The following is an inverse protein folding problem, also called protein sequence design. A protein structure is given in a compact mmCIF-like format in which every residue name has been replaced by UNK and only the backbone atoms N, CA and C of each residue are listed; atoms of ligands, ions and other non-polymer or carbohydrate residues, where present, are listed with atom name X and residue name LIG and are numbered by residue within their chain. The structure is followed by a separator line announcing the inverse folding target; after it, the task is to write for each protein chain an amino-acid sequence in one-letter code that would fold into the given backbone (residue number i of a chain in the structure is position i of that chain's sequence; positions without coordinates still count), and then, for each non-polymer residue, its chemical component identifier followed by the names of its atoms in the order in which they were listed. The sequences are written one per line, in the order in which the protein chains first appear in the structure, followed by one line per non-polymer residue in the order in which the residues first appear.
data_IF_840157747409
#
_entry.id   IF_840157747409
#
_cell.length_a   1.000
_cell.length_b   1.000
_cell.length_c   1.000
_cell.angle_alpha   90.00
_cell.angle_beta   90.00
_cell.angle_gamma   90.00
#
_symmetry.space_group_name_H-M   'P 1'
#
loop_
_entity.id
_entity.type
_entity.pdbx_description
1 polymer ?
#
# COMPACT_ATOMS: atom_id res chain seq x y z
N UNK A 1 12.68 -7.99 11.95
CA UNK A 1 12.37 -6.24 12.16
C UNK A 1 13.28 -5.77 13.20
N UNK A 2 13.51 -6.65 14.11
CA UNK A 2 14.39 -6.28 15.64
C UNK A 2 16.13 -5.75 14.88
N UNK A 3 16.67 -6.65 14.18
CA UNK A 3 18.13 -6.10 13.28
C UNK A 3 17.86 -5.10 12.87
N UNK A 4 17.08 -4.62 11.57
CA UNK A 4 16.83 -3.10 11.38
C UNK A 4 16.93 -2.01 12.47
N UNK A 5 15.97 -1.96 13.30
CA UNK A 5 16.32 -0.92 14.14
C UNK A 5 17.29 -0.75 14.81
N UNK A 6 18.22 -2.27 14.95
CA UNK A 6 19.75 -1.52 15.80
C UNK A 6 20.62 -0.92 14.97
N UNK A 7 20.55 -1.37 13.40
CA UNK A 7 21.25 -0.74 12.20
C UNK A 7 20.80 0.64 12.33
N UNK A 8 19.27 1.19 12.51
CA UNK A 8 19.03 2.58 12.59
C UNK A 8 19.53 2.88 13.97
N UNK A 9 19.59 2.71 15.09
CA UNK A 9 19.61 3.40 16.11
C UNK A 9 21.69 3.91 15.58
N UNK A 10 22.17 2.83 15.78
CA UNK A 10 23.47 3.04 14.94
C UNK A 10 23.86 4.03 14.29
N UNK A 11 23.19 3.80 13.12
CA UNK A 11 23.28 5.10 11.69
C UNK A 11 23.17 6.69 12.81
N UNK A 12 21.44 6.45 13.29
CA UNK A 12 20.80 8.14 13.56
C UNK A 12 22.61 8.55 14.56
N UNK A 13 22.94 7.18 15.70
CA UNK A 13 24.12 7.98 16.61
C UNK A 13 25.45 8.40 16.08
N UNK A 14 25.52 7.47 14.82
CA UNK A 14 27.05 7.56 14.11
C UNK A 14 26.76 9.21 13.39
N UNK A 15 25.35 9.54 12.99
CA UNK A 15 25.42 10.60 11.99
C UNK A 15 25.09 12.00 12.97
N UNK A 16 24.67 11.40 13.72
CA UNK A 16 24.48 12.74 14.75
C UNK A 16 25.74 12.67 15.37
N UNK A 17 26.53 11.89 15.64
CA UNK A 17 27.96 12.17 16.51
C UNK A 17 28.80 12.36 15.54
N UNK A 18 28.53 12.18 14.29
CA UNK A 18 30.10 12.99 13.31
C UNK A 18 29.65 14.53 12.69
N UNK A 19 27.95 14.50 12.85
CA UNK A 19 27.89 16.37 12.52
C UNK A 19 28.04 16.73 13.66
N UNK A 20 28.16 16.28 15.26
CA UNK A 20 28.17 17.01 16.63
C UNK A 20 30.08 17.37 16.23
N UNK A 21 30.67 15.75 16.34
CA UNK A 21 32.04 16.24 15.84
C UNK A 21 32.61 16.99 15.24
N UNK A 22 31.99 17.08 13.76
CA UNK A 22 32.19 17.75 12.74
C UNK A 22 32.11 19.32 13.06
N UNK A 23 30.78 19.74 13.46
CA UNK A 23 30.27 21.13 14.25
C UNK A 23 31.32 21.43 15.18
N UNK A 24 31.45 20.61 16.26
CA UNK A 24 32.64 20.61 17.63
C UNK A 24 34.31 21.09 17.32
N UNK A 25 34.67 20.45 16.00
CA UNK A 25 35.68 20.68 15.22
C UNK A 25 35.63 21.79 14.73
N UNK A 26 34.87 22.47 14.24
CA UNK A 26 34.71 23.49 13.21
C UNK A 26 34.37 24.66 14.03
N UNK A 27 33.98 24.63 15.24
CA UNK A 27 33.56 25.14 16.56
C UNK A 27 35.21 25.46 17.09
N UNK A 28 36.49 24.50 17.18
CA UNK A 28 37.21 24.06 17.99
C UNK A 28 38.95 24.22 17.24
N UNK A 29 38.56 24.34 15.72
CA UNK A 29 39.71 24.61 15.15
C UNK A 29 39.73 26.70 15.08
N UNK A 30 39.51 26.78 15.72
CA UNK A 30 39.80 28.15 15.83
C UNK A 30 39.61 29.07 14.84
N UNK A 31 38.56 28.28 13.65
CA UNK A 31 37.67 29.67 12.54
C UNK A 31 36.97 30.81 13.14
N UNK A 32 36.76 30.54 14.43
CA UNK A 32 35.90 31.73 14.73
C UNK A 32 36.26 32.67 15.67
N UNK A 33 37.54 32.28 16.21
CA UNK A 33 38.23 33.15 17.17
C UNK A 33 39.62 34.50 16.71
N UNK A 34 38.98 34.24 14.91
CA UNK A 34 39.87 35.52 13.95
C UNK A 34 38.37 36.08 13.52
N UNK A 35 37.19 35.77 13.06
CA UNK A 35 36.67 36.76 12.35
C UNK A 35 36.07 37.77 13.35
N UNK A 36 36.50 38.66 13.18
CA UNK A 36 36.25 40.29 14.21
C UNK A 36 35.27 40.71 13.95
N UNK A 37 34.48 40.67 13.11
CA UNK A 37 33.24 41.18 13.02
C UNK A 37 32.25 40.57 13.50
N UNK A 38 31.62 40.81 14.45
CA UNK A 38 30.74 40.84 15.72
C UNK A 38 29.03 40.22 14.00
N UNK A 39 29.31 40.66 13.23
CA UNK A 39 27.89 40.53 12.33
C UNK A 39 28.36 39.18 11.31
N UNK A 40 28.99 39.15 10.96
CA UNK A 40 29.49 37.94 10.28
C UNK A 40 29.44 36.72 11.22
N UNK A 41 30.03 36.66 12.22
CA UNK A 41 29.79 35.52 13.14
C UNK A 41 28.15 35.18 13.62
N UNK A 42 27.25 36.03 13.93
CA UNK A 42 25.67 35.99 14.33
C UNK A 42 25.32 35.57 13.33
N UNK A 43 25.14 36.09 11.61
CA UNK A 43 25.14 35.61 10.61
C UNK A 43 25.01 34.28 10.28
N UNK A 44 25.95 34.12 10.31
CA UNK A 44 26.65 32.42 10.03
C UNK A 44 26.01 31.31 11.02
N UNK A 45 26.10 32.12 12.39
CA UNK A 45 25.34 30.74 13.07
C UNK A 45 23.86 30.80 13.12
N UNK A 46 23.35 32.07 12.73
CA UNK A 46 21.82 32.01 12.53
C UNK A 46 21.44 31.22 11.32
N UNK A 47 22.07 31.13 10.44
CA UNK A 47 22.32 30.30 9.23
C UNK A 47 22.27 29.25 9.68
N UNK A 48 22.95 28.27 10.25
CA UNK A 48 23.38 27.09 10.47
C UNK A 48 22.48 26.56 11.39
N UNK A 49 21.84 27.75 12.62
CA UNK A 49 20.81 26.95 13.38
C UNK A 49 19.44 27.37 12.83
N UNK A 50 19.16 27.77 11.97
CA UNK A 50 17.71 27.96 10.85
C UNK A 50 18.01 26.83 9.59
N UNK A 51 18.82 26.25 9.25
CA UNK A 51 19.21 24.87 8.78
C UNK A 51 19.26 23.99 9.56
N UNK A 52 19.77 23.45 10.84
CA UNK A 52 19.47 22.51 11.52
C UNK A 52 18.31 22.44 12.56
N UNK A 53 17.73 23.69 12.82
CA UNK A 53 15.98 23.84 13.00
C UNK A 53 15.06 23.12 11.87
N UNK A 54 15.55 23.37 10.43
CA UNK A 54 14.22 23.06 9.84
C UNK A 54 14.47 21.74 9.37
N UNK A 55 15.82 21.16 9.01
CA UNK A 55 16.27 19.17 9.33
C UNK A 55 15.66 18.89 10.14
N UNK A 56 15.74 19.30 11.60
CA UNK A 56 14.97 18.85 12.65
C UNK A 56 13.73 18.96 13.03
N UNK A 57 13.06 19.82 12.46
CA UNK A 57 11.28 19.92 12.49
C UNK A 57 10.81 18.47 11.25
N UNK A 58 11.84 19.10 10.02
CA UNK A 58 11.09 18.19 9.02
C UNK A 58 11.26 16.28 9.58
N UNK A 59 12.66 16.02 10.30
CA UNK A 59 12.76 14.86 10.90
C UNK A 59 11.47 14.56 11.79
N UNK A 60 11.33 15.21 12.99
CA UNK A 60 10.48 14.85 14.05
C UNK A 60 8.82 14.88 13.86
N UNK A 61 8.48 15.77 12.01
CA UNK A 61 6.87 15.47 12.14
C UNK A 61 6.72 14.68 11.09
N UNK A 62 7.56 13.47 11.14
CA UNK A 62 7.43 12.11 9.50
C UNK A 62 8.45 10.89 10.26
N UNK A 63 7.53 10.45 10.89
CA UNK A 63 8.00 8.99 11.47
C UNK A 63 7.97 7.84 10.73
N UNK A 64 6.74 8.13 10.02
CA UNK A 64 6.70 7.13 9.03
C UNK A 64 6.99 6.65 7.56
N UNK A 65 8.08 8.10 7.34
CA UNK A 65 8.68 8.17 5.99
C UNK A 65 9.62 7.33 5.73
N UNK A 66 10.52 6.56 6.84
CA UNK A 66 11.68 6.43 7.16
C UNK A 66 11.98 4.98 6.67
N UNK A 67 11.01 4.12 6.28
CA UNK A 67 11.11 2.87 5.12
C UNK A 67 11.17 3.44 3.91
N UNK A 68 11.07 4.46 3.40
CA UNK A 68 11.15 5.05 1.80
C UNK A 68 12.20 5.23 1.28
N UNK A 69 12.84 4.54 0.84
CA UNK A 69 14.66 4.29 0.62
C UNK A 69 14.71 5.79 -0.36
N UNK A 70 14.13 6.07 -1.39
CA UNK A 70 13.92 7.19 -1.77
C UNK A 70 13.84 8.92 -1.01
N UNK A 71 13.18 8.80 0.19
CA UNK A 71 13.11 9.80 1.17
C UNK A 71 14.56 9.28 1.86
N UNK A 72 14.90 8.61 2.28
CA UNK A 72 16.35 8.50 2.84
C UNK A 72 17.24 9.09 2.13
N UNK A 73 17.38 8.63 0.72
CA UNK A 73 18.05 9.06 -0.41
C UNK A 73 18.20 10.86 -0.43
N UNK A 74 17.30 11.74 -0.62
CA UNK A 74 17.22 13.56 -0.45
C UNK A 74 17.29 13.09 0.89
N UNK A 75 17.32 12.98 1.71
CA UNK A 75 18.03 13.88 3.22
C UNK A 75 19.28 13.33 3.29
N UNK A 76 20.21 12.30 2.90
CA UNK A 76 21.28 12.20 2.81
C UNK A 76 22.35 12.95 2.06
N UNK A 77 21.21 12.90 0.51
CA UNK A 77 21.74 13.97 0.08
C UNK A 77 22.16 14.85 0.13
N UNK A 78 21.21 15.94 0.56
CA UNK A 78 20.48 17.50 1.20
C UNK A 78 22.14 17.42 2.15
N UNK A 79 22.40 16.45 3.20
CA UNK A 79 23.20 16.54 4.23
C UNK A 79 24.54 16.61 3.76
N UNK A 80 25.01 15.67 2.74
CA UNK A 80 26.56 15.83 2.12
C UNK A 80 26.21 17.03 1.61
N UNK A 81 25.86 17.76 1.07
CA UNK A 81 25.68 18.65 -0.16
C UNK A 81 25.93 20.00 0.71
N UNK A 82 25.16 19.93 2.21
CA UNK A 82 25.22 21.02 3.51
C UNK A 82 26.52 20.89 3.92
N UNK A 83 27.09 19.77 4.25
CA UNK A 83 28.31 19.52 4.75
C UNK A 83 29.51 20.18 4.37
N UNK A 84 29.16 19.64 2.23
CA UNK A 84 30.52 20.39 1.50
C UNK A 84 30.04 21.91 1.16
N UNK A 85 29.23 22.62 1.11
CA UNK A 85 28.95 24.13 1.17
C UNK A 85 29.60 24.57 2.42
N UNK A 86 29.81 24.26 3.97
CA UNK A 86 29.95 25.03 5.07
C UNK A 86 31.41 24.58 4.70
N UNK A 87 32.18 23.69 4.18
CA UNK A 87 33.40 23.33 4.14
C UNK A 87 33.87 24.07 2.89
N UNK A 88 33.27 24.22 2.12
CA UNK A 88 34.11 24.98 1.49
C UNK A 88 34.23 26.54 1.38
N UNK A 89 32.84 26.85 1.39
CA UNK A 89 32.93 28.49 2.23
C UNK A 89 33.72 29.09 3.49
N UNK A 90 34.12 27.47 4.78
CA UNK A 90 35.10 28.16 5.48
C UNK A 90 36.28 27.91 4.76
N UNK A 91 36.56 27.22 3.77
CA UNK A 91 37.76 27.31 3.52
C UNK A 91 38.48 28.17 2.44
N UNK A 92 37.48 29.40 1.96
CA UNK A 92 37.90 29.87 0.90
C UNK A 92 37.58 31.18 2.04
N UNK A 93 37.26 31.13 2.82
CA UNK A 93 37.37 32.28 4.61
C UNK A 93 38.35 31.90 4.82
N UNK A 94 39.35 30.89 4.91
CA UNK A 94 40.54 31.10 5.80
C UNK A 94 42.21 30.58 4.43
N UNK A 95 41.53 30.05 3.29
CA UNK A 95 43.34 29.85 3.00
C UNK A 95 43.53 30.96 1.84
N UNK A 96 44.47 31.27 2.45
CA UNK A 96 45.87 32.22 1.07
C UNK A 96 45.70 32.67 0.21
N UNK A 97 44.66 32.54 -0.64
CA UNK A 97 44.06 33.33 -2.06
C UNK A 97 42.86 34.58 -1.60
N UNK A 98 41.69 34.64 -0.72
CA UNK A 98 41.38 35.25 -0.65
C UNK A 98 41.38 36.28 1.12
N UNK A 99 42.14 35.62 1.54
CA UNK A 99 42.63 36.37 3.06
C UNK A 99 43.17 37.80 2.70
N UNK A 100 43.84 37.96 1.89
CA UNK A 100 44.13 39.11 1.36
C UNK A 100 43.46 39.93 0.25
N UNK A 101 42.06 39.54 -0.07
CA UNK A 101 41.39 40.02 -1.15
C UNK A 101 40.23 41.23 -0.05
N UNK A 102 40.14 42.44 -0.41
CA UNK A 102 39.13 43.35 0.31
C UNK A 102 37.66 42.50 0.89
N UNK A 103 37.21 42.86 1.79
CA UNK A 103 36.51 42.11 2.09
C UNK A 103 35.22 42.41 1.05
N UNK A 104 34.94 43.67 0.19
CA UNK A 104 34.02 43.95 -0.64
C UNK A 104 33.89 42.78 -1.47
N UNK A 105 34.86 42.59 -1.76
CA UNK A 105 35.51 41.60 -2.99
C UNK A 105 35.10 40.16 -2.58
N UNK A 106 35.33 39.16 -1.47
CA UNK A 106 35.16 38.47 -0.70
C UNK A 106 33.54 38.05 -0.29
N UNK A 107 33.19 39.21 0.35
CA UNK A 107 31.25 38.99 0.09
C UNK A 107 30.78 38.98 -1.13
N UNK A 108 31.51 39.61 -2.02
CA UNK A 108 30.83 39.16 -3.14
C UNK A 108 30.59 38.10 -3.85
N UNK A 109 32.24 37.18 -3.82
CA UNK A 109 32.29 35.88 -3.85
C UNK A 109 31.51 35.11 -3.41
N UNK A 110 31.94 34.99 -1.96
CA UNK A 110 30.61 34.24 -1.14
C UNK A 110 29.22 34.19 -1.86
N UNK A 111 28.61 35.27 -1.80
CA UNK A 111 27.43 35.70 -2.70
C UNK A 111 27.07 34.86 -3.96
N UNK A 112 27.83 34.99 -4.79
CA UNK A 112 27.53 34.34 -6.19
C UNK A 112 27.95 33.06 -5.95
N UNK A 113 28.39 32.42 -4.90
CA UNK A 113 28.59 31.07 -4.36
C UNK A 113 27.54 30.39 -3.86
N UNK A 114 27.21 31.11 -3.28
CA UNK A 114 25.91 31.06 -2.47
C UNK A 114 24.42 30.94 -3.47
N UNK A 115 24.45 31.84 -4.40
CA UNK A 115 23.66 31.79 -5.80
C UNK A 115 23.61 30.49 -6.53
N UNK A 116 24.97 30.35 -6.81
CA UNK A 116 25.13 28.73 -7.49
C UNK A 116 25.17 27.66 -6.88
N UNK A 117 24.76 26.92 -5.57
CA UNK A 117 24.92 26.46 -4.80
C UNK A 117 23.24 26.17 -4.63
N UNK A 118 22.47 27.75 -4.61
CA UNK A 118 21.28 27.48 -4.56
C UNK A 118 20.63 27.26 -5.83
N UNK A 119 21.50 27.47 -7.18
CA UNK A 119 20.97 26.88 -8.30
C UNK A 119 21.30 25.44 -8.49
N UNK A 120 22.60 25.27 -7.90
CA UNK A 120 22.64 23.96 -8.35
C UNK A 120 22.07 22.43 -7.95
N UNK A 121 21.20 22.88 -6.21
CA UNK A 121 20.38 22.13 -5.47
C UNK A 121 18.94 22.36 -6.11
N UNK A 122 18.63 23.50 -6.58
CA UNK A 122 17.55 23.60 -6.96
C UNK A 122 17.26 22.27 -8.21
N UNK A 123 17.97 22.75 -9.41
CA UNK A 123 18.52 21.88 -9.96
C UNK A 123 18.33 20.47 -9.96
N UNK A 124 19.36 20.00 -8.88
CA UNK A 124 19.15 18.46 -8.22
C UNK A 124 18.24 18.04 -7.93
N UNK A 125 16.96 18.84 -7.45
CA UNK A 125 16.21 18.50 -7.02
C UNK A 125 14.93 18.29 -8.14
N UNK A 126 14.99 19.24 -8.97
CA UNK A 126 14.06 19.28 -10.32
C UNK A 126 14.65 18.01 -11.28
N UNK A 127 16.14 17.47 -10.84
CA UNK A 127 16.06 16.35 -11.59
C UNK A 127 16.03 14.80 -10.51
N UNK A 128 15.27 14.70 -9.46
CA UNK A 128 14.79 13.82 -8.82
C UNK A 128 13.52 13.35 -9.70
N UNK A 129 13.57 11.93 -9.49
CA UNK A 129 12.08 11.34 -9.62
C UNK A 129 11.02 11.62 -8.96
N UNK A 130 10.17 12.27 -9.21
CA UNK A 130 8.68 12.86 -8.54
C UNK A 130 8.69 11.41 -7.36
N UNK A 131 8.37 11.68 -6.60
CA UNK A 131 7.62 10.96 -4.72
C UNK A 131 6.26 10.58 -5.78
N UNK A 132 6.01 9.47 -6.74
CA UNK A 132 4.94 8.95 -7.15
C UNK A 132 4.44 7.79 -5.55
N UNK A 133 3.95 8.47 -4.40
CA UNK A 133 2.99 7.62 -3.49
C UNK A 133 2.16 7.29 -5.00
N UNK A 134 2.20 5.53 -4.37
CA UNK A 134 0.79 5.09 -5.36
C UNK A 134 0.11 5.42 -4.31
N UNK A 135 -1.20 6.46 -4.45
CA UNK A 135 -1.76 6.95 -3.73
C UNK A 135 -3.02 6.01 -3.33
N UNK A 136 -3.04 5.28 -2.62
CA UNK A 136 -4.04 4.09 -2.37
C UNK A 136 -5.27 5.01 -1.88
N UNK A 137 -6.45 4.58 -2.65
CA UNK A 137 -7.88 4.75 -2.88
C UNK A 137 -8.79 4.03 -2.27
N UNK A 138 -9.96 4.80 -1.26
CA UNK A 138 -10.84 3.78 -0.94
C UNK A 138 -11.70 3.46 -1.65
N UNK A 139 -12.28 2.09 -1.80
CA UNK A 139 -13.53 2.11 -2.81
C UNK A 139 -14.26 1.25 -2.26
N UNK A 140 -16.15 1.43 -2.31
CA UNK A 140 -17.08 0.27 -2.03
C UNK A 140 -17.19 -0.79 -2.98
N UNK A 141 -17.35 -1.74 -2.61
CA UNK A 141 -17.68 -2.80 -3.21
C UNK A 141 -19.05 -3.48 -2.72
N UNK A 142 -19.63 -4.35 -4.08
CA UNK A 142 -21.34 -4.74 -3.61
C UNK A 142 -21.18 -5.71 -4.77
N UNK A 143 -21.68 -7.32 -4.07
CA UNK A 143 -22.02 -8.70 -5.30
C UNK A 143 -23.44 -8.49 -5.04
N UNK A 144 -24.19 -8.53 -5.98
CA UNK A 144 -25.67 -8.46 -5.52
C UNK A 144 -25.94 -10.26 -6.01
N UNK A 145 -26.00 -11.03 -4.90
CA UNK A 145 -26.25 -12.33 -6.21
C UNK A 145 -27.55 -12.91 -6.19
N UNK A 146 -27.30 -13.09 -7.71
CA UNK A 146 -28.48 -13.99 -8.82
C UNK A 146 -28.55 -14.71 -8.47
N UNK A 147 -30.40 -15.51 -8.32
CA UNK A 147 -30.68 -16.74 -8.81
C UNK A 147 -30.44 -17.68 -9.43
N UNK A 148 -29.38 -18.61 -9.31
CA UNK A 148 -28.53 -19.29 -10.43
C UNK A 148 -28.33 -20.80 -9.50
N UNK A 149 -29.33 -20.94 -9.03
CA UNK A 149 -29.09 -22.31 -8.16
C UNK A 149 -29.74 -23.72 -9.12
N UNK A 150 -30.10 -23.27 -9.93
CA UNK A 150 -31.14 -24.58 -11.05
C UNK A 150 -30.07 -24.68 -11.84
N UNK A 151 -29.58 -23.37 -12.29
CA UNK A 151 -28.25 -23.64 -13.46
C UNK A 151 -26.95 -24.54 -12.78
N UNK A 152 -26.53 -23.92 -11.59
CA UNK A 152 -25.59 -24.54 -11.07
C UNK A 152 -26.29 -26.13 -10.66
N UNK A 153 -27.06 -26.29 -10.54
CA UNK A 153 -27.39 -28.21 -10.22
C UNK A 153 -27.58 -28.90 -11.57
N UNK A 154 -27.59 -28.28 -12.71
CA UNK A 154 -27.64 -28.52 -14.05
C UNK A 154 -25.97 -28.75 -14.11
N UNK A 155 -25.27 -28.40 -13.95
CA UNK A 155 -23.57 -28.79 -13.98
C UNK A 155 -23.03 -29.20 -13.37
N UNK A 156 -24.05 -29.99 -12.23
CA UNK A 156 -23.20 -31.18 -12.00
C UNK A 156 -23.58 -32.69 -12.70
N UNK A 157 -22.37 -33.01 -12.77
CA UNK A 157 -22.34 -34.35 -13.49
C UNK A 157 -22.41 -35.11 -13.12
N UNK A 158 -22.34 -35.62 -11.69
CA UNK A 158 -22.65 -36.80 -10.74
C UNK A 158 -24.06 -36.46 -10.41
N UNK A 159 -24.92 -37.47 -11.22
CA UNK A 159 -26.18 -37.95 -10.62
C UNK A 159 -26.71 -38.30 -9.47
N UNK A 160 -25.75 -38.66 -8.81
CA UNK A 160 -25.51 -39.33 -7.28
C UNK A 160 -25.96 -37.60 -6.41
N UNK A 161 -25.04 -36.63 -7.13
CA UNK A 161 -24.78 -35.55 -6.37
C UNK A 161 -26.48 -34.46 -6.69
N UNK A 162 -26.43 -34.72 -7.91
CA UNK A 162 -28.02 -34.07 -7.87
C UNK A 162 -28.93 -34.38 -7.27
N UNK A 163 -29.17 -35.89 -7.40
CA UNK A 163 -29.97 -36.76 -6.16
C UNK A 163 -29.68 -36.29 -5.08
N UNK A 164 -28.72 -35.36 -4.43
CA UNK A 164 -28.03 -35.65 -3.04
C UNK A 164 -28.82 -34.28 -2.66
N UNK A 165 -28.67 -32.93 -3.79
CA UNK A 165 -29.60 -31.81 -3.60
C UNK A 165 -30.80 -31.85 -3.95
N UNK A 166 -31.34 -32.55 -4.98
CA UNK A 166 -33.19 -32.34 -5.07
C UNK A 166 -33.20 -33.10 -3.34
N UNK A 167 -33.27 -34.16 -2.88
CA UNK A 167 -33.58 -35.02 -1.92
C UNK A 167 -33.17 -33.92 -0.19
N UNK A 168 -32.51 -32.75 -0.46
CA UNK A 168 -31.73 -32.42 0.63
C UNK A 168 -32.94 -31.10 0.67
N UNK A 169 -32.97 -30.48 -0.88
CA UNK A 169 -34.31 -29.62 -0.86
C UNK A 169 -35.38 -29.68 -0.47
N UNK A 170 -36.47 -31.07 -0.92
CA UNK A 170 -37.39 -31.62 -0.31
C UNK A 170 -37.48 -31.79 1.23
N UNK A 171 -36.83 -32.62 1.66
CA UNK A 171 -36.96 -33.06 2.73
C UNK A 171 -36.55 -32.10 3.76
N UNK A 172 -34.85 -30.86 3.79
CA UNK A 172 -34.17 -30.41 4.10
C UNK A 172 -33.60 -31.39 5.39
N UNK A 173 -33.22 -32.45 4.98
CA UNK A 173 -32.71 -33.69 5.95
C UNK A 173 -32.22 -34.67 4.66
N UNK A 174 -30.66 -35.15 5.35
CA UNK A 174 -30.76 -36.66 4.68
C UNK A 174 -30.56 -37.47 5.55
N UNK A 175 -31.14 -38.47 4.98
CA UNK A 175 -30.81 -39.76 5.88
C UNK A 175 -29.69 -39.79 6.01
N UNK A 176 -29.10 -40.88 7.30
CA UNK A 176 -27.98 -40.70 7.83
C UNK A 176 -27.15 -41.97 7.02
N UNK A 177 -27.89 -42.66 6.41
CA UNK A 177 -26.93 -43.41 5.59
C UNK A 177 -26.43 -42.81 4.16
N UNK A 178 -27.79 -41.75 3.37
CA UNK A 178 -27.11 -41.09 2.13
C UNK A 178 -26.54 -39.62 2.91
N UNK A 179 -26.18 -39.51 4.33
CA UNK A 179 -25.29 -38.26 4.43
C UNK A 179 -23.91 -38.55 4.46
N UNK A 180 -23.22 -39.40 4.21
CA UNK A 180 -22.14 -40.15 4.29
C UNK A 180 -21.40 -39.74 2.89
N UNK A 181 -22.27 -40.25 2.30
CA UNK A 181 -21.61 -40.22 0.33
C UNK A 181 -22.42 -38.93 -0.18
N UNK A 182 -23.23 -38.13 0.17
CA UNK A 182 -24.20 -36.87 0.02
C UNK A 182 -22.90 -35.36 0.36
N UNK A 183 -22.48 -35.73 1.72
CA UNK A 183 -21.35 -34.85 2.46
C UNK A 183 -19.74 -35.09 1.78
N UNK A 184 -19.44 -36.05 1.59
CA UNK A 184 -18.04 -36.77 1.43
C UNK A 184 -17.80 -36.16 0.30
N UNK A 185 -18.95 -35.51 -0.96
CA UNK A 185 -19.17 -35.23 -2.21
C UNK A 185 -19.24 -33.28 -2.24
N UNK A 186 -19.14 -32.84 -0.80
CA UNK A 186 -19.71 -31.54 -0.44
C UNK A 186 -20.53 -30.88 -1.46
N UNK A 187 -21.61 -31.46 -2.09
CA UNK A 187 -22.37 -30.76 -3.44
C UNK A 187 -23.53 -30.34 -2.38
N UNK A 188 -24.23 -30.84 -1.45
CA UNK A 188 -25.54 -29.69 -0.65
C UNK A 188 -24.53 -28.79 0.11
N UNK A 189 -23.17 -29.30 0.77
CA UNK A 189 -22.70 -28.30 1.76
C UNK A 189 -22.10 -27.03 0.79
N UNK A 190 -22.01 -27.41 -0.69
CA UNK A 190 -21.90 -25.71 -1.22
C UNK A 190 -23.21 -25.28 -2.18
N UNK A 191 -23.92 -26.65 -2.26
CA UNK A 191 -25.83 -26.02 -2.21
C UNK A 191 -26.04 -24.83 -1.20
N UNK A 192 -26.03 -25.15 -0.14
CA UNK A 192 -26.79 -24.89 1.39
C UNK A 192 -25.47 -23.35 1.15
N UNK A 193 -24.35 -23.46 1.17
CA UNK A 193 -23.61 -21.45 1.12
C UNK A 193 -24.26 -21.07 -0.26
N UNK A 194 -24.53 -21.31 -1.38
CA UNK A 194 -24.91 -20.49 -1.98
C UNK A 194 -26.82 -19.75 -2.09
N UNK A 195 -27.40 -21.43 -1.50
CA UNK A 195 -28.49 -20.74 -1.29
C UNK A 195 -28.81 -19.72 0.02
N UNK A 196 -28.06 -19.54 0.62
CA UNK A 196 -27.76 -18.40 1.69
C UNK A 196 -27.18 -17.34 1.20
N UNK A 197 -26.54 -17.30 0.15
CA UNK A 197 -25.95 -15.79 -0.59
C UNK A 197 -26.86 -15.47 -1.54
N UNK A 198 -27.73 -16.19 -2.29
CA UNK A 198 -28.43 -16.04 -3.32
C UNK A 198 -29.69 -14.64 -2.55
N UNK A 199 -29.48 -13.77 -3.88
CA UNK A 199 -31.04 -12.95 -3.48
C UNK A 199 -30.18 -11.85 -2.64
N UNK A 200 -29.05 -12.16 -1.57
CA UNK A 200 -28.86 -10.92 -0.71
C UNK A 200 -27.43 -10.40 -1.38
N UNK A 201 -27.34 -9.24 -0.39
CA UNK A 201 -26.32 -8.61 -1.10
C UNK A 201 -24.77 -8.68 -0.48
N UNK A 202 -23.88 -8.32 -0.74
CA UNK A 202 -22.79 -8.83 0.08
C UNK A 202 -21.90 -7.61 -0.43
N UNK A 203 -21.02 -7.14 0.85
CA UNK A 203 -20.90 -5.56 0.76
C UNK A 203 -19.42 -5.46 1.25
N UNK A 204 -18.09 -4.45 0.72
CA UNK A 204 -17.00 -4.67 1.42
C UNK A 204 -16.30 -3.22 0.98
N UNK A 205 -15.30 -3.18 1.62
CA UNK A 205 -14.45 -2.16 1.48
C UNK A 205 -13.13 -2.40 0.83
N UNK A 206 -12.73 -1.67 -0.15
CA UNK A 206 -11.51 -2.06 -0.96
C UNK A 206 -10.46 -1.11 -0.94
N UNK A 207 -9.12 -1.39 -0.79
CA UNK A 207 -7.99 -0.45 -0.97
C UNK A 207 -7.66 -0.28 -1.97
N UNK A 208 -7.35 0.40 -2.84
CA UNK A 208 -6.57 -0.15 -4.55
C UNK A 208 -5.73 0.96 -4.11
N UNK A 209 -4.59 0.15 -4.70
CA UNK A 209 -2.92 1.77 -5.21
C UNK A 209 -3.05 1.07 -6.44
N UNK A 210 -3.16 2.19 -7.33
CA UNK A 210 -1.97 2.41 -8.69
C UNK A 210 -1.42 2.79 -9.21
N UNK A 211 -0.36 2.11 -9.94
CA UNK A 211 0.81 2.20 -10.60
C UNK A 211 0.56 2.79 -11.97
N UNK A 212 0.77 4.31 -12.15
CA UNK A 212 0.59 4.75 -13.38
C UNK A 212 1.43 4.44 -14.33
N UNK A 213 2.94 3.95 -14.13
CA UNK A 213 3.58 3.40 -14.66
C UNK A 213 3.45 1.80 -15.49
N UNK A 214 2.54 0.81 -14.99
CA UNK A 214 2.46 -0.63 -15.63
C UNK A 214 0.61 0.06 -15.47
N UNK A 215 -0.21 0.91 -15.41
CA UNK A 215 -1.34 0.72 -15.33
C UNK A 215 -1.98 -0.66 -14.66
N UNK A 216 -1.40 -1.10 -13.10
CA UNK A 216 -1.89 -1.99 -12.50
C UNK A 216 -1.99 -1.30 -11.08
N UNK A 217 -3.20 -2.25 -10.77
CA UNK A 217 -3.77 -1.86 -9.44
C UNK A 217 -3.51 -3.05 -8.49
N UNK A 218 -2.84 -2.75 -7.28
CA UNK A 218 -2.76 -3.71 -6.19
C UNK A 218 -3.60 -3.05 -5.35
N UNK A 219 -4.23 -3.93 -4.13
CA UNK A 219 -4.57 -3.65 -2.75
C UNK A 219 -5.22 -4.70 -1.77
N UNK A 220 -6.04 -4.45 -1.18
CA UNK A 220 -6.53 -5.43 -0.56
C UNK A 220 -8.41 -5.13 0.02
N UNK A 221 -9.08 -6.39 -0.08
CA UNK A 221 -10.59 -5.92 0.21
C UNK A 221 -10.92 -7.09 1.73
N UNK A 222 -11.77 -6.25 2.34
CA UNK A 222 -12.95 -6.18 3.28
C UNK A 222 -13.81 -6.76 2.64
N UNK A 223 -14.40 -8.20 2.96
CA UNK A 223 -15.90 -8.34 2.43
C UNK A 223 -16.78 -8.96 3.25
N UNK A 224 -17.94 -8.86 3.34
CA UNK A 224 -19.42 -9.51 4.08
C UNK A 224 -19.78 -10.26 2.75
N UNK A 225 -19.91 -11.65 3.50
CA UNK A 225 -20.83 -12.18 2.33
C UNK A 225 -22.41 -12.18 2.40
N UNK A 226 -23.48 -12.49 1.82
CA UNK A 226 -24.59 -12.07 2.64
C UNK A 226 -24.86 -13.25 3.55
N UNK A 227 -25.42 -13.03 5.15
CA UNK A 227 -26.07 -13.78 5.98
C UNK A 227 -24.99 -14.32 6.80
N UNK A 228 -23.31 -14.34 6.21
CA UNK A 228 -22.14 -14.26 7.18
C UNK A 228 -22.05 -13.43 7.98
N UNK A 229 -21.22 -13.78 9.43
CA UNK A 229 -21.21 -12.97 10.44
C UNK A 229 -19.56 -12.13 10.66
N UNK A 230 -19.09 -12.86 9.80
CA UNK A 230 -17.53 -12.40 9.44
C UNK A 230 -17.20 -11.96 8.59
N UNK A 231 -16.34 -11.18 7.90
CA UNK A 231 -16.06 -10.43 7.00
C UNK A 231 -14.36 -11.51 6.32
N UNK A 232 -14.54 -11.42 5.56
CA UNK A 232 -13.39 -12.18 4.37
C UNK A 232 -12.53 -10.69 4.03
N UNK A 233 -11.25 -11.32 4.52
CA UNK A 233 -9.94 -10.27 3.82
C UNK A 233 -9.76 -11.19 1.87
N UNK A 234 -9.46 -10.10 1.26
CA UNK A 234 -8.87 -10.20 -0.31
C UNK A 234 -7.96 -10.00 -0.69
N UNK A 235 -6.60 -10.28 -1.43
CA UNK A 235 -5.77 -9.74 -1.58
C UNK A 235 -6.23 -9.16 -3.52
N UNK A 236 -5.98 -8.33 -3.48
CA UNK A 236 -6.21 -7.78 -5.43
C UNK A 236 -5.45 -7.30 -5.93
N UNK A 237 -5.11 -7.72 -6.99
CA UNK A 237 -4.62 -7.31 -8.17
C UNK A 237 -5.39 -7.10 -9.63
N UNK A 238 -5.10 -6.11 -10.09
CA UNK A 238 -5.47 -5.06 -11.67
C UNK A 238 -4.81 -5.12 -12.68
N UNK A 239 -5.64 -4.50 -13.57
CA UNK A 239 -5.55 -3.38 -14.91
C UNK A 239 -6.19 -2.75 -14.97
N UNK A 240 -5.82 -1.63 -15.47
CA UNK A 240 -6.84 -0.44 -15.81
C UNK A 240 -6.53 -0.43 -17.52
N UNK A 241 -7.37 -0.94 -18.63
CA UNK A 241 -7.35 -1.33 -19.89
C UNK A 241 -7.64 0.31 -20.20
N UNK A 242 -8.47 1.32 -20.02
CA UNK A 242 -8.78 2.56 -20.26
C UNK A 242 -9.21 3.52 -19.15
N UNK A 243 -10.01 4.55 -19.61
CA UNK A 243 -11.14 5.12 -18.52
C UNK A 243 -11.99 4.70 -17.79
N UNK A 244 -12.57 4.02 -18.80
CA UNK A 244 -13.87 3.51 -18.65
C UNK A 244 -14.15 2.09 -17.79
N UNK A 245 -12.92 1.38 -18.58
CA UNK A 245 -12.73 -0.26 -18.08
C UNK A 245 -11.11 -0.25 -17.50
N UNK A 246 -11.74 -1.54 -16.72
CA UNK A 246 -10.46 -2.24 -15.02
C UNK A 246 -10.93 -3.14 -15.37
N UNK A 247 -10.14 -4.14 -14.64
CA UNK A 247 -10.25 -5.65 -14.52
C UNK A 247 -9.42 -6.29 -13.06
N UNK A 248 -10.16 -6.51 -12.38
CA UNK A 248 -9.83 -7.08 -10.88
C UNK A 248 -9.48 -8.24 -10.46
N UNK A 249 -8.58 -9.03 -10.41
CA UNK A 249 -8.57 -10.29 -9.60
C UNK A 249 -8.54 -10.25 -8.48
N UNK A 250 -9.49 -11.31 -7.33
CA UNK A 250 -9.48 -11.54 -6.09
C UNK A 250 -9.32 -12.23 -5.71
N UNK A 251 -8.48 -12.77 -4.69
CA UNK A 251 -7.66 -13.75 -4.72
C UNK A 251 -7.56 -13.98 -2.98
N UNK A 252 -8.52 -14.96 -2.40
CA UNK A 252 -8.56 -15.10 -0.92
C UNK A 252 -7.50 -16.71 -0.59
N UNK A 253 -6.56 -16.45 -0.26
CA UNK A 253 -5.69 -18.12 -0.26
C UNK A 253 -6.38 -19.01 0.48
N UNK A 254 -6.68 -18.26 1.36
CA UNK A 254 -7.12 -18.97 3.00
C UNK A 254 -8.99 -18.77 3.32
N UNK A 255 -9.64 -19.78 3.30
CA UNK A 255 -11.47 -20.01 3.43
C UNK A 255 -11.66 -21.12 4.50
N UNK A 256 -11.93 -20.46 5.42
CA UNK A 256 -12.44 -21.18 6.83
C UNK A 256 -14.54 -21.30 6.26
N UNK A 257 -14.44 -22.35 6.69
CA UNK A 257 -16.29 -22.97 6.61
C UNK A 257 -16.54 -23.65 7.78
N UNK A 258 -17.10 -23.00 8.52
CA UNK A 258 -17.98 -23.09 9.94
C UNK A 258 -19.37 -23.56 9.90
N UNK A 259 -19.82 -24.77 9.66
CA UNK A 259 -21.21 -25.15 9.45
C UNK A 259 -21.52 -24.96 11.27
N UNK A 260 -23.05 -25.04 11.78
CA UNK A 260 -23.69 -24.88 12.82
C UNK A 260 -24.10 -26.05 13.30
N UNK A 261 -24.03 -27.23 12.27
CA UNK A 261 -24.77 -28.02 12.16
C UNK A 261 -23.79 -29.53 13.09
N UNK A 262 -22.66 -29.08 13.70
CA UNK A 262 -21.76 -30.13 14.39
C UNK A 262 -21.39 -29.08 15.34
N UNK A 263 -22.03 -29.52 16.31
CA UNK A 263 -21.67 -29.25 18.15
C UNK A 263 -22.34 -27.97 18.56
N UNK A 264 -22.32 -27.88 19.42
CA UNK A 264 -22.53 -26.80 20.38
C UNK A 264 -21.48 -26.13 20.95
N UNK A 265 -20.57 -25.10 20.18
CA UNK A 265 -19.95 -24.45 20.20
C UNK A 265 -18.96 -23.26 18.98
N UNK A 266 -19.45 -22.53 18.61
CA UNK A 266 -19.23 -22.10 17.20
C UNK A 266 -18.47 -21.30 16.64
N UNK A 267 -17.29 -22.30 16.69
CA UNK A 267 -15.86 -22.20 16.62
C UNK A 267 -15.16 -23.08 16.64
N UNK A 268 -15.39 -24.25 16.84
CA UNK A 268 -14.38 -25.83 17.05
C UNK A 268 -14.82 -26.43 15.62
N UNK A 269 -15.69 -26.18 14.69
CA UNK A 269 -15.82 -27.19 13.64
C UNK A 269 -15.67 -26.71 12.57
N UNK A 270 -14.72 -25.62 12.08
CA UNK A 270 -14.38 -24.93 10.99
C UNK A 270 -12.82 -25.82 10.13
N UNK A 271 -13.78 -25.95 8.69
CA UNK A 271 -12.66 -26.57 7.88
C UNK A 271 -12.13 -25.54 7.15
N UNK A 272 -10.98 -25.98 6.91
CA UNK A 272 -10.12 -25.31 5.41
C UNK A 272 -10.51 -25.45 4.16
N UNK A 273 -11.17 -24.46 3.13
CA UNK A 273 -11.02 -24.83 1.98
C UNK A 273 -10.43 -24.21 0.98
N UNK A 274 -10.01 -24.99 0.23
CA UNK A 274 -9.15 -24.57 -1.41
C UNK A 274 -9.43 -23.14 -1.29
N UNK A 275 -8.08 -22.16 -1.39
CA UNK A 275 -7.89 -20.80 -2.03
C UNK A 275 -9.03 -20.81 -2.91
N UNK A 276 -9.78 -19.11 -3.38
CA UNK A 276 -10.80 -19.07 -4.13
C UNK A 276 -10.27 -17.53 -4.84
N UNK A 277 -10.57 -17.42 -6.13
CA UNK A 277 -9.48 -16.89 -7.25
C UNK A 277 -11.02 -16.12 -8.33
N UNK A 278 -11.18 -15.33 -8.35
CA UNK A 278 -12.25 -14.58 -9.43
C UNK A 278 -11.85 -13.34 -9.83
N UNK A 279 -12.22 -13.21 -11.27
CA UNK A 279 -11.87 -12.16 -11.68
C UNK A 279 -12.98 -11.79 -12.28
N UNK A 280 -13.45 -10.01 -11.93
CA UNK A 280 -14.55 -8.78 -12.47
C UNK A 280 -13.65 -7.96 -13.79
N UNK A 281 -14.19 -7.64 -14.51
CA UNK A 281 -14.45 -6.78 -15.75
C UNK A 281 -15.30 -5.56 -14.95
N UNK A 282 -15.04 -4.57 -14.94
CA UNK A 282 -15.93 -3.90 -14.56
C UNK A 282 -15.75 -2.46 -15.79
N UNK A 283 -16.71 -1.95 -16.08
CA UNK A 283 -17.32 -0.64 -17.15
C UNK A 283 -17.56 0.32 -16.42
N UNK A 284 -17.34 1.71 -16.32
CA UNK A 284 -17.57 2.85 -15.96
C UNK A 284 -19.08 3.24 -16.05
N UNK A 285 -20.09 3.09 -15.47
CA UNK A 285 -21.43 3.58 -15.54
C UNK A 285 -21.83 4.98 -14.63
N UNK A 286 -21.65 6.21 -15.25
CA UNK A 286 -21.71 7.21 -14.67
C UNK A 286 -20.50 7.56 -13.25
N UNK A 287 -21.18 7.31 -12.54
CA UNK A 287 -19.68 7.69 -11.02
C UNK A 287 -19.52 5.98 -10.92
N UNK A 288 -20.30 5.15 -10.71
CA UNK A 288 -19.56 3.61 -10.50
C UNK A 288 -19.13 2.77 -11.75
N UNK A 289 -18.60 1.93 -10.96
CA UNK A 289 -18.01 0.95 -12.06
C UNK A 289 -18.77 -0.59 -12.10
N UNK A 290 -19.76 -1.12 -13.00
CA UNK A 290 -20.57 -1.97 -12.95
C UNK A 290 -19.82 -3.70 -13.66
N UNK A 291 -20.06 -4.77 -13.28
CA UNK A 291 -19.60 -5.80 -13.42
C UNK A 291 -20.35 -7.17 -13.10
N UNK A 292 -19.79 -8.44 -14.31
CA UNK A 292 -20.59 -9.38 -13.39
C UNK A 292 -19.65 -10.34 -13.23
N UNK A 293 -20.14 -11.01 -11.76
CA UNK A 293 -19.28 -12.11 -11.34
C UNK A 293 -19.86 -13.29 -12.02
N UNK A 294 -18.86 -14.35 -12.63
CA UNK A 294 -19.09 -15.38 -13.54
C UNK A 294 -18.20 -16.73 -12.89
N UNK A 295 -18.87 -17.73 -12.82
CA UNK A 295 -18.25 -18.66 -11.98
C UNK A 295 -17.10 -19.28 -12.60
N UNK A 296 -15.73 -19.52 -11.90
CA UNK A 296 -14.41 -19.23 -13.35
C UNK A 296 -14.70 -20.89 -13.97
N UNK A 297 -14.97 -21.26 -13.50
CA UNK A 297 -15.37 -23.21 -13.99
C UNK A 297 -16.24 -23.51 -14.61
N UNK A 298 -17.60 -23.23 -13.84
CA UNK A 298 -18.96 -23.77 -14.03
C UNK A 298 -19.49 -23.36 -15.30
N UNK A 299 -19.46 -23.96 -16.44
CA UNK A 299 -20.08 -23.85 -17.40
C UNK A 299 -21.62 -24.12 -18.21
N UNK A 300 -22.69 -23.43 -18.30
CA UNK A 300 -24.08 -23.85 -18.64
C UNK A 300 -24.06 -22.95 -20.44
N UNK A 301 -24.33 -23.83 -20.97
CA UNK A 301 -24.77 -23.77 -22.76
C UNK A 301 -23.09 -23.31 -23.52
N UNK A 302 -22.15 -23.71 -22.63
CA UNK A 302 -20.87 -23.44 -23.27
C UNK A 302 -20.65 -22.05 -22.74
N UNK A 303 -20.99 -21.14 -21.65
CA UNK A 303 -20.82 -20.29 -21.16
C UNK A 303 -20.73 -19.94 -19.45
N UNK A 304 -19.72 -19.23 -18.98
CA UNK A 304 -19.63 -19.29 -17.49
C UNK A 304 -20.91 -18.80 -17.20
N UNK A 305 -21.36 -19.53 -15.47
CA UNK A 305 -22.85 -19.32 -15.26
C UNK A 305 -22.54 -17.61 -14.21
N UNK A 306 -23.39 -16.66 -14.06
CA UNK A 306 -23.20 -15.70 -13.60
C UNK A 306 -23.49 -16.09 -11.92
N UNK A 307 -22.99 -15.51 -11.68
CA UNK A 307 -23.39 -15.51 -9.96
C UNK A 307 -23.37 -14.47 -9.21
N UNK A 308 -23.32 -13.29 -9.61
CA UNK A 308 -23.24 -11.66 -9.11
C UNK A 308 -23.43 -10.62 -9.65
N UNK A 309 -24.40 -9.46 -9.92
CA UNK A 309 -23.96 -8.07 -10.01
C UNK A 309 -22.81 -7.38 -9.65
N UNK A 310 -21.60 -7.13 -9.73
CA UNK A 310 -21.15 -6.56 -9.29
C UNK A 310 -20.75 -4.90 -9.55
N UNK A 311 -20.71 -4.22 -8.17
CA UNK A 311 -20.65 -2.96 -8.30
C UNK A 311 -19.43 -2.22 -7.39
N UNK A 312 -18.78 -1.45 -8.22
CA UNK A 312 -17.19 -0.72 -7.77
C UNK A 312 -17.50 0.58 -7.17
N UNK A 313 -17.42 1.49 -6.14
CA UNK A 313 -18.02 2.89 -6.39
C UNK A 313 -16.73 3.65 -5.33
N UNK A 314 -16.62 4.81 -5.47
CA UNK A 314 -15.80 5.50 -5.26
C UNK A 314 -16.65 6.12 -3.75
N UNK A 315 -15.55 6.50 -2.77
CA UNK A 315 -15.74 6.63 -1.14
C UNK A 315 -15.07 8.02 -0.77
#
# INVERSE_FOLDING_TARGET
MEALNIYHSIFIAIFVGTTILTFGSVLNIGIFSKIDDKYTKTLFVSLLVAIAGAVFIFLATMPDIMNNLYVLYHLVFISIFLATAVVALGAMLKVGIFAKVDNKYTNLLAGALLVELVGAVVQSYMTLPAISYNQAEEWGFELQYVNYLDDWKKTLDSVIDRQCVDEYVTTRQLAMEEADKCFNNMAVGNYIAQADAVGGTGRGLMFLSYNDKNLRFNGIMSYKFPKDVVESAFSMSGKKHNSKERTLLFSQKKRLYCSPQYGSSGLNNCKERNGYEFEITFYKEKMDFIGVLRHPKLKLNGENIIIANAILYPR
#
